data_IF_778627485476
#
_entry.id   IF_778627485476
#
_cell.length_a   1.000
_cell.length_b   1.000
_cell.length_c   1.000
_cell.angle_alpha   90.00
_cell.angle_beta   90.00
_cell.angle_gamma   90.00
#
_symmetry.space_group_name_H-M   'P 1'
#
loop_
_entity.id
_entity.type
_entity.pdbx_description
1 polymer ?
#
# COMPACT_ATOMS: atom_id res chain seq x y z
N UNK A 1 -1.75 19.96 -22.22
CA UNK A 1 -1.31 19.42 -20.94
C UNK A 1 -2.28 19.05 -20.03
N UNK A 2 -2.49 18.16 -19.85
CA UNK A 2 -3.32 17.64 -18.63
C UNK A 2 -3.06 17.46 -17.26
N UNK A 3 -3.43 18.69 -16.80
CA UNK A 3 -2.87 19.40 -15.07
C UNK A 3 -2.41 18.06 -14.28
N UNK A 4 -0.88 18.27 -13.76
CA UNK A 4 -0.50 17.19 -13.13
C UNK A 4 -1.25 17.42 -11.69
N UNK A 5 -1.79 16.26 -11.12
CA UNK A 5 -3.13 16.38 -9.68
C UNK A 5 -2.43 16.46 -8.67
N UNK A 6 -0.86 16.15 -8.22
CA UNK A 6 -0.30 16.25 -7.67
C UNK A 6 0.86 17.67 -7.27
N UNK A 7 1.03 18.02 -8.37
CA UNK A 7 2.13 19.26 -8.75
C UNK A 7 1.91 20.16 -7.10
N UNK A 8 3.39 20.24 -6.72
CA UNK A 8 3.89 20.83 -5.62
C UNK A 8 3.34 20.14 -4.72
N UNK A 9 3.11 19.08 -4.44
CA UNK A 9 2.88 18.37 -3.06
C UNK A 9 3.82 17.74 -2.54
N UNK A 10 4.41 17.72 -1.69
CA UNK A 10 5.34 16.53 -0.95
C UNK A 10 4.66 15.59 0.02
N UNK A 11 5.35 14.52 -1.03
CA UNK A 11 4.90 13.10 -0.46
C UNK A 11 6.04 12.19 0.13
N UNK A 12 5.97 11.56 1.16
CA UNK A 12 7.10 10.90 2.19
C UNK A 12 6.47 9.52 1.94
N UNK A 13 7.41 8.61 1.36
CA UNK A 13 7.16 6.98 1.18
C UNK A 13 7.90 6.53 1.35
N UNK A 14 7.96 5.58 3.07
CA UNK A 14 8.63 4.43 3.74
C UNK A 14 8.63 3.38 2.62
N UNK A 15 9.52 2.84 2.85
CA UNK A 15 9.93 1.35 1.94
C UNK A 15 10.02 1.75 0.26
N UNK A 16 10.13 2.94 -0.15
CA UNK A 16 10.41 3.37 -1.51
C UNK A 16 11.18 2.39 -2.18
N UNK A 17 12.59 1.78 -1.97
CA UNK A 17 12.86 0.57 -2.63
C UNK A 17 12.06 -0.05 -2.84
N UNK A 18 11.14 -0.49 -2.39
CA UNK A 18 10.71 -1.78 -2.44
C UNK A 18 9.86 -1.99 -3.93
N UNK A 19 9.27 -3.12 -4.70
CA UNK A 19 8.23 -3.38 -5.46
C UNK A 19 7.57 -2.11 -5.88
N UNK A 20 6.60 -2.59 -5.08
CA UNK A 20 5.41 -0.94 -4.90
C UNK A 20 5.44 0.12 -4.69
N UNK A 21 6.78 0.02 -3.75
CA UNK A 21 6.89 1.70 -3.32
C UNK A 21 7.42 2.54 -4.57
N UNK A 22 8.42 1.61 -5.34
CA UNK A 22 9.03 2.25 -6.68
C UNK A 22 8.17 2.66 -7.38
N UNK A 23 7.05 1.92 -7.67
CA UNK A 23 6.24 1.92 -8.68
C UNK A 23 4.93 3.37 -8.72
N UNK A 24 4.77 3.67 -6.83
CA UNK A 24 3.91 4.28 -6.32
C UNK A 24 4.74 5.69 -6.55
N UNK A 25 5.96 5.63 -6.21
CA UNK A 25 6.85 6.98 -5.98
C UNK A 25 7.28 7.65 -7.44
N UNK A 26 7.26 6.84 -8.81
CA UNK A 26 7.10 7.28 -9.93
C UNK A 26 5.97 7.97 -10.63
N UNK A 27 4.68 7.07 -10.17
CA UNK A 27 3.65 7.91 -10.42
C UNK A 27 3.52 8.79 -9.76
N UNK A 28 3.74 8.99 -8.49
CA UNK A 28 3.36 10.76 -8.01
C UNK A 28 4.64 11.48 -8.39
N UNK A 29 5.45 11.39 -8.87
CA UNK A 29 6.44 12.30 -9.06
C UNK A 29 5.93 12.24 -10.86
N UNK A 30 5.49 11.75 -11.39
CA UNK A 30 4.92 11.87 -12.30
C UNK A 30 4.02 13.12 -12.76
N UNK A 31 3.11 12.71 -11.41
CA UNK A 31 2.04 14.08 -10.94
C UNK A 31 2.19 15.15 -10.31
N UNK A 32 3.48 14.95 -10.51
CA UNK A 32 4.26 16.28 -9.88
C UNK A 32 4.67 16.54 -8.37
N UNK A 33 4.18 15.07 -7.83
CA UNK A 33 4.42 15.75 -6.48
C UNK A 33 6.48 15.85 -6.67
N UNK A 34 6.75 16.26 -5.21
CA UNK A 34 8.03 16.02 -4.74
C UNK A 34 8.11 14.64 -4.01
N UNK A 35 8.59 13.70 -4.05
CA UNK A 35 8.89 12.21 -3.22
C UNK A 35 9.85 12.37 -2.34
N UNK A 36 9.92 12.15 -1.38
CA UNK A 36 11.25 11.88 0.16
C UNK A 36 10.96 10.49 -0.34
N UNK A 37 12.27 9.83 -0.58
CA UNK A 37 11.90 8.02 -0.49
C UNK A 37 12.94 7.91 0.81
N UNK A 38 11.87 7.07 1.49
CA UNK A 38 12.74 6.37 2.75
C UNK A 38 12.89 5.11 2.67
N UNK A 39 14.34 5.12 3.12
CA UNK A 39 14.69 3.00 3.20
C UNK A 39 15.79 2.56 4.19
N UNK A 40 15.51 1.54 4.77
CA UNK A 40 16.99 1.41 5.59
C UNK A 40 17.88 0.96 4.16
N UNK A 41 18.26 0.49 3.04
CA UNK A 41 18.85 0.73 1.93
C UNK A 41 19.47 1.84 1.11
N UNK A 42 19.90 2.80 1.60
CA UNK A 42 20.12 4.03 1.16
C UNK A 42 20.71 4.17 -0.57
N UNK A 43 20.99 2.79 -0.66
CA UNK A 43 21.59 2.40 -2.44
C UNK A 43 20.09 2.11 -3.14
N UNK A 44 19.28 1.57 -2.69
CA UNK A 44 17.95 1.21 -3.59
C UNK A 44 17.06 3.19 -3.41
N UNK A 45 16.84 3.40 -2.24
CA UNK A 45 15.76 4.19 -2.86
C UNK A 45 16.99 5.75 -3.23
N UNK A 46 18.38 5.72 -3.03
CA UNK A 46 19.18 7.01 -3.91
C UNK A 46 19.13 6.48 -5.45
N UNK A 47 19.08 5.28 -5.70
CA UNK A 47 18.72 4.81 -7.19
C UNK A 47 17.52 5.22 -8.02
N UNK A 48 16.61 4.98 -7.11
CA UNK A 48 15.34 5.73 -7.81
C UNK A 48 15.30 6.84 -7.68
N UNK A 49 15.77 7.80 -6.39
CA UNK A 49 15.73 9.20 -7.12
C UNK A 49 16.18 9.73 -7.94
N UNK A 50 17.64 8.95 -8.39
CA UNK A 50 18.33 9.15 -9.59
C UNK A 50 17.65 8.77 -10.77
N UNK A 51 16.72 8.04 -10.89
CA UNK A 51 15.97 7.31 -12.16
C UNK A 51 14.83 8.14 -12.11
N UNK A 52 14.29 8.75 -10.79
CA UNK A 52 13.05 9.80 -11.16
C UNK A 52 13.36 11.20 -11.62
N UNK A 53 14.99 11.77 -11.27
CA UNK A 53 15.06 12.54 -11.19
C UNK A 53 15.64 12.83 -13.14
N UNK A 54 16.08 11.75 -13.48
CA UNK A 54 16.21 11.58 -15.11
C UNK A 54 15.09 11.63 -15.80
N UNK A 55 13.68 11.34 -15.60
CA UNK A 55 13.10 11.17 -15.98
C UNK A 55 12.26 12.63 -15.98
N UNK A 56 12.55 13.74 -15.44
CA UNK A 56 12.41 15.09 -15.49
C UNK A 56 11.57 15.02 -13.75
N UNK A 57 10.78 14.31 -13.21
CA UNK A 57 10.64 14.28 -11.74
C UNK A 57 11.25 14.98 -10.63
N UNK A 58 10.71 15.03 -9.14
CA UNK A 58 11.59 15.66 -7.92
C UNK A 58 11.63 14.42 -7.32
N UNK A 59 12.81 13.81 -6.34
CA UNK A 59 12.99 12.95 -5.63
C UNK A 59 14.40 13.02 -4.78
N UNK A 60 14.29 12.74 -3.42
CA UNK A 60 15.31 12.83 -2.35
C UNK A 60 15.44 11.36 -1.80
N UNK A 61 16.58 10.66 -1.68
CA UNK A 61 16.67 10.06 -0.66
C UNK A 61 17.13 9.66 0.82
N UNK A 62 16.12 9.42 1.25
CA UNK A 62 16.87 9.57 3.42
C UNK A 62 17.00 7.77 3.11
N UNK A 63 18.22 7.75 4.26
CA UNK A 63 18.65 6.57 5.41
C UNK A 63 17.82 6.28 6.21
N UNK A 64 16.53 5.85 6.60
CA UNK A 64 15.49 5.92 7.58
C UNK A 64 14.97 4.38 7.67
N UNK A 65 14.84 3.89 9.38
CA UNK A 65 14.28 2.88 9.77
C UNK A 65 12.65 2.93 10.19
N UNK A 66 11.95 2.71 9.30
CA UNK A 66 10.56 3.31 9.69
C UNK A 66 10.28 2.94 11.15
N UNK A 67 10.31 1.89 11.92
CA UNK A 67 10.58 1.40 13.28
C UNK A 67 11.48 2.00 14.13
N UNK A 68 12.29 2.82 14.17
CA UNK A 68 12.69 3.98 14.60
C UNK A 68 12.36 5.42 14.96
N UNK A 69 11.38 5.34 16.26
CA UNK A 69 11.29 6.83 16.19
C UNK A 69 11.66 8.52 16.02
N UNK A 70 13.53 8.34 16.69
CA UNK A 70 13.43 9.54 16.56
C UNK A 70 14.01 9.69 15.37
N UNK A 71 14.57 8.63 14.24
CA UNK A 71 14.69 8.96 12.73
C UNK A 71 13.62 9.43 11.95
N UNK A 72 12.44 8.96 12.29
CA UNK A 72 11.31 8.88 11.71
C UNK A 72 10.45 10.64 12.03
N UNK A 73 10.52 11.01 13.42
CA UNK A 73 10.46 12.42 13.51
C UNK A 73 11.31 13.06 12.78
N UNK A 74 12.91 12.83 13.30
CA UNK A 74 13.81 13.92 12.88
C UNK A 74 13.61 14.18 11.13
N UNK A 75 13.56 13.08 10.40
CA UNK A 75 12.80 12.75 8.67
C UNK A 75 12.21 13.82 8.20
N UNK A 76 10.86 13.84 9.27
CA UNK A 76 9.71 14.64 8.74
C UNK A 76 9.75 16.37 9.13
N UNK A 77 10.61 15.93 9.97
CA UNK A 77 10.14 17.46 10.67
C UNK A 77 11.75 18.46 9.50
N UNK A 78 12.51 17.52 8.88
CA UNK A 78 13.42 18.05 8.35
C UNK A 78 13.05 18.73 7.00
N UNK A 79 11.78 17.85 6.31
CA UNK A 79 11.05 18.66 5.32
C UNK A 79 10.33 19.59 5.48
N UNK A 80 9.90 19.81 6.55
CA UNK A 80 9.21 21.15 6.68
C UNK A 80 9.78 22.19 7.40
N UNK A 81 11.01 21.86 7.75
CA UNK A 81 12.16 23.16 8.03
C UNK A 81 12.67 24.09 7.41
N UNK A 82 12.51 23.87 6.24
CA UNK A 82 12.41 25.11 5.29
C UNK A 82 11.38 26.10 4.65
N UNK A 83 10.08 25.22 4.82
CA UNK A 83 8.56 26.50 4.65
C UNK A 83 7.86 25.14 4.20
N UNK A 84 8.62 23.85 3.84
CA UNK A 84 7.65 23.15 2.74
C UNK A 84 6.79 22.32 3.44
N UNK A 85 5.34 21.99 2.83
CA UNK A 85 4.36 21.43 3.37
C UNK A 85 4.55 19.82 3.17
N UNK A 86 3.96 19.40 4.43
CA UNK A 86 4.17 17.33 3.96
C UNK A 86 2.84 17.39 4.15
N UNK A 87 2.91 17.31 2.77
CA UNK A 87 1.31 16.64 1.81
C UNK A 87 0.65 15.22 1.74
N UNK A 88 1.66 14.02 2.32
CA UNK A 88 1.46 12.52 1.60
C UNK A 88 2.64 11.91 2.63
N UNK A 89 2.13 11.09 3.41
CA UNK A 89 2.86 10.02 4.04
C UNK A 89 2.76 8.95 3.59
N UNK A 90 3.14 8.01 3.23
CA UNK A 90 2.68 6.23 3.17
C UNK A 90 3.98 5.92 3.25
N UNK A 91 3.46 4.49 4.40
CA UNK A 91 4.14 3.90 4.72
C UNK A 91 4.16 1.70 4.19
N UNK A 92 5.09 1.20 3.41
CA UNK A 92 5.06 0.79 2.10
C UNK A 92 6.21 -0.67 2.67
N UNK A 93 6.84 -0.70 4.06
CA UNK A 93 7.84 -1.99 4.84
C UNK A 93 7.33 -2.96 4.66
N UNK A 94 8.29 -3.67 4.25
CA UNK A 94 8.29 -5.54 4.35
C UNK A 94 8.05 -6.16 6.15
N UNK A 95 7.28 -6.38 6.30
CA UNK A 95 6.73 -7.02 7.08
C UNK A 95 7.49 -8.68 7.69
N UNK A 96 8.44 -8.69 7.22
CA UNK A 96 9.06 -9.99 7.52
C UNK A 96 7.91 -11.27 7.75
N UNK A 97 7.31 -11.53 7.48
CA UNK A 97 6.34 -12.68 7.19
C UNK A 97 6.97 -13.87 7.15
N UNK A 98 6.29 -14.84 7.56
CA UNK A 98 6.89 -16.32 7.19
C UNK A 98 5.85 -16.92 7.08
N UNK A 99 5.45 -17.14 5.97
CA UNK A 99 3.77 -17.77 4.89
C UNK A 99 4.38 -19.40 4.47
N UNK A 100 3.65 -19.88 4.27
CA UNK A 100 3.44 -21.15 3.52
C UNK A 100 3.24 -22.54 4.81
N UNK A 101 3.23 -21.53 6.14
CA UNK A 101 3.16 -22.82 7.22
C UNK A 101 1.51 -22.70 7.75
N UNK A 102 0.52 -23.95 7.94
CA UNK A 102 -0.39 -23.92 8.96
C UNK A 102 -0.05 -23.00 10.26
N UNK A 103 -1.20 -22.15 10.95
CA UNK A 103 -0.95 -21.22 11.99
C UNK A 103 -0.70 -22.34 13.53
N UNK A 104 -1.25 -23.70 12.93
CA UNK A 104 -1.09 -24.47 14.37
C UNK A 104 0.46 -25.14 14.40
N UNK A 105 1.31 -24.66 13.23
CA UNK A 105 2.56 -25.01 12.92
C UNK A 105 3.61 -23.93 13.37
N UNK A 106 3.16 -22.71 13.48
CA UNK A 106 3.74 -21.66 13.47
C UNK A 106 4.59 -21.36 14.80
N UNK A 107 5.72 -21.20 15.31
CA UNK A 107 6.12 -20.27 16.47
C UNK A 107 5.29 -19.04 16.70
N UNK A 108 5.21 -18.50 17.80
CA UNK A 108 4.42 -17.30 18.78
C UNK A 108 5.51 -16.39 18.15
N UNK A 109 6.71 -16.53 17.87
CA UNK A 109 7.86 -15.25 17.55
C UNK A 109 7.51 -15.11 16.00
N UNK A 110 7.01 -15.98 15.20
CA UNK A 110 6.74 -15.83 14.14
C UNK A 110 5.46 -15.39 13.60
N UNK A 111 4.41 -15.58 14.53
CA UNK A 111 3.13 -14.81 14.26
C UNK A 111 3.15 -13.55 14.91
N UNK A 112 4.20 -13.61 15.99
CA UNK A 112 3.98 -11.75 16.53
C UNK A 112 5.12 -10.77 15.71
N UNK A 113 5.59 -11.31 15.18
CA UNK A 113 7.18 -10.45 14.70
C UNK A 113 6.14 -9.62 13.39
N UNK A 114 5.50 -10.09 12.81
CA UNK A 114 5.02 -9.19 11.40
C UNK A 114 3.93 -7.98 11.92
N UNK A 115 3.11 -8.61 12.94
CA UNK A 115 1.85 -7.65 13.16
C UNK A 115 2.73 -6.14 14.11
N UNK A 116 4.04 -6.77 14.85
CA UNK A 116 4.94 -5.85 15.87
C UNK A 116 5.28 -4.77 14.93
N UNK A 117 6.08 -5.19 13.60
CA UNK A 117 6.44 -4.53 12.46
C UNK A 117 5.94 -3.54 12.14
N UNK A 118 4.03 -3.73 11.78
CA UNK A 118 2.98 -3.03 11.16
C UNK A 118 3.00 -1.99 11.87
N UNK A 119 2.43 -2.27 13.05
CA UNK A 119 2.06 -1.75 14.16
C UNK A 119 2.77 -0.29 14.44
N UNK A 120 4.09 -1.51 15.01
CA UNK A 120 5.17 0.21 15.25
C UNK A 120 5.18 1.22 13.80
N UNK A 121 5.85 0.39 12.53
CA UNK A 121 6.14 1.31 11.57
C UNK A 121 5.08 2.48 11.31
N UNK A 122 3.83 2.02 11.30
CA UNK A 122 2.37 2.51 10.71
C UNK A 122 2.02 3.32 11.78
N UNK A 123 2.12 3.23 13.01
CA UNK A 123 2.10 4.04 13.98
C UNK A 123 3.17 5.17 14.11
N UNK A 124 4.09 5.14 13.85
CA UNK A 124 5.25 6.24 14.03
C UNK A 124 5.62 7.22 13.11
N UNK A 125 4.82 6.32 11.50
CA UNK A 125 5.02 7.24 10.67
C UNK A 125 4.04 7.69 10.70
N UNK A 126 2.49 7.15 10.37
CA UNK A 126 1.58 8.03 10.76
C UNK A 126 1.60 9.21 11.76
N UNK A 127 1.84 8.83 12.85
CA UNK A 127 1.35 10.16 13.81
C UNK A 127 2.78 11.01 13.33
N UNK A 128 3.78 11.02 12.98
CA UNK A 128 4.70 12.05 12.73
C UNK A 128 4.26 12.84 11.89
N UNK A 129 3.63 12.78 10.92
CA UNK A 129 3.27 12.98 9.53
C UNK A 129 1.70 13.83 10.07
N UNK A 130 0.86 13.48 10.98
CA UNK A 130 -0.10 13.87 11.65
C UNK A 130 0.32 14.75 12.34
N UNK A 131 0.85 14.92 13.25
CA UNK A 131 1.42 16.24 14.00
C UNK A 131 1.60 17.14 13.21
N UNK A 132 2.27 17.00 11.80
CA UNK A 132 2.42 18.58 10.98
C UNK A 132 1.30 18.78 10.35
N UNK A 133 0.49 17.49 9.79
CA UNK A 133 -0.71 18.09 8.78
C UNK A 133 -1.60 18.56 9.31
N UNK A 134 -2.06 17.98 11.27
CA UNK A 134 -2.51 18.96 12.04
C UNK A 134 -2.70 20.53 12.32
N UNK A 135 -1.39 20.53 12.29
CA UNK A 135 -0.49 22.21 12.30
C UNK A 135 -1.13 22.85 10.85
N UNK A 136 -0.88 22.01 9.80
CA UNK A 136 -1.38 22.45 7.99
C UNK A 136 -2.56 22.77 7.92
N UNK A 137 -3.34 21.86 8.57
CA UNK A 137 -5.02 21.72 8.38
C UNK A 137 -5.09 20.92 6.78
N UNK A 138 -4.03 20.75 6.70
CA UNK A 138 -4.14 19.82 5.37
C UNK A 138 -3.22 18.39 5.53
N UNK A 139 -3.30 17.53 4.42
CA UNK A 139 -2.90 16.27 4.45
C UNK A 139 -3.27 14.99 4.51
N UNK A 140 -2.61 13.90 3.80
CA UNK A 140 -3.22 12.69 3.66
C UNK A 140 -1.63 11.56 3.68
N UNK A 141 -2.74 10.86 5.03
CA UNK A 141 -2.11 9.48 5.05
C UNK A 141 -2.64 8.55 4.86
N UNK A 142 -1.86 7.65 3.99
CA UNK A 142 -1.72 6.32 3.56
C UNK A 142 -1.58 5.20 3.90
N UNK A 143 -1.89 3.95 3.92
CA UNK A 143 -1.38 2.51 4.56
C UNK A 143 -1.99 1.35 3.57
N UNK A 144 -1.26 0.50 3.42
CA UNK A 144 -1.47 -0.57 2.52
C UNK A 144 -1.75 -1.76 2.87
N UNK A 145 -2.51 -2.57 2.92
CA UNK A 145 -2.95 -3.85 3.31
C UNK A 145 -2.96 -4.95 1.90
N UNK A 146 -3.51 -6.38 2.17
CA UNK A 146 -3.61 -7.22 1.43
C UNK A 146 -5.19 -7.64 1.49
N UNK A 147 -5.28 -8.42 1.01
CA UNK A 147 -6.57 -9.14 0.32
C UNK A 147 -6.97 -9.93 1.80
N UNK A 148 -5.81 -10.60 2.75
CA UNK A 148 -6.51 -11.03 4.05
C UNK A 148 -6.66 -10.01 5.35
N UNK A 149 -6.65 -9.06 5.21
CA UNK A 149 -6.99 -8.45 5.95
C UNK A 149 -8.86 -7.68 6.04
N UNK A 150 -8.78 -8.28 4.80
CA UNK A 150 -10.66 -8.54 4.54
C UNK A 150 -11.51 -9.51 4.86
N UNK A 151 -10.75 -10.64 3.98
CA UNK A 151 -11.25 -12.13 4.21
C UNK A 151 -10.57 -13.12 4.70
N UNK A 152 -11.03 -14.27 5.38
CA UNK A 152 -10.12 -15.69 5.76
C UNK A 152 -8.88 -15.91 4.59
N UNK A 153 -7.65 -16.01 4.60
CA UNK A 153 -7.03 -16.09 3.65
C UNK A 153 -5.77 -17.39 4.56
N UNK A 154 -5.88 -18.86 3.82
CA UNK A 154 -5.17 -19.57 4.54
C UNK A 154 -3.49 -19.47 4.67
N UNK A 155 -2.62 -19.61 5.70
CA UNK A 155 -0.74 -20.05 5.27
C UNK A 155 -0.65 -18.33 5.28
N UNK A 156 -1.25 -17.39 5.44
CA UNK A 156 -0.47 -15.59 5.93
C UNK A 156 0.07 -15.95 7.35
N UNK A 157 -0.04 -16.66 8.03
CA UNK A 157 0.66 -15.95 9.64
C UNK A 157 0.26 -15.29 9.91
N UNK A 158 0.98 -14.51 10.93
CA UNK A 158 0.58 -12.85 11.05
C UNK A 158 0.45 -11.95 10.18
N UNK A 159 0.69 -12.30 8.97
CA UNK A 159 0.12 -11.27 8.12
C UNK A 159 -1.34 -10.29 7.89
N UNK A 160 -2.11 -11.42 8.46
CA UNK A 160 -3.67 -11.22 7.99
C UNK A 160 -4.07 -10.54 9.07
N UNK A 161 -3.81 -11.03 10.37
CA UNK A 161 -3.88 -9.75 11.21
C UNK A 161 -3.80 -8.66 11.88
N UNK A 162 -1.85 -8.76 10.95
CA UNK A 162 -1.19 -7.29 10.87
C UNK A 162 -2.00 -6.21 9.99
N UNK A 163 -2.27 -6.50 8.86
CA UNK A 163 -3.45 -5.80 7.39
C UNK A 163 -4.69 -5.70 8.30
N UNK A 164 -5.34 -6.61 8.92
CA UNK A 164 -6.53 -5.94 10.38
C UNK A 164 -6.56 -5.05 10.80
N UNK A 165 -5.18 -4.89 11.63
CA UNK A 165 -4.99 -4.11 12.67
C UNK A 165 -4.58 -2.88 11.86
N UNK A 166 -3.97 -2.68 10.56
CA UNK A 166 -3.62 -1.58 10.18
C UNK A 166 -4.68 -0.84 9.72
N UNK A 167 -5.98 -1.59 8.92
CA UNK A 167 -7.07 -1.00 8.80
C UNK A 167 -8.00 -0.17 9.75
N UNK A 168 -7.93 -1.22 11.36
CA UNK A 168 -8.64 -0.42 12.16
C UNK A 168 -8.09 0.53 12.39
N UNK A 169 -6.36 0.98 12.64
CA UNK A 169 -5.44 1.51 13.58
C UNK A 169 -6.31 3.13 12.06
N UNK A 170 -5.92 3.00 10.85
CA UNK A 170 -6.24 3.79 9.64
C UNK A 170 -7.93 4.37 9.80
N UNK A 171 -8.64 3.83 10.34
CA UNK A 171 -10.19 4.17 10.55
C UNK A 171 -9.76 5.51 11.64
N UNK A 172 -9.22 4.42 13.07
CA UNK A 172 -9.39 5.32 14.31
C UNK A 172 -8.63 6.98 13.93
N UNK A 173 -6.97 6.77 13.11
CA UNK A 173 -6.80 7.57 12.89
C UNK A 173 -7.60 9.08 12.37
N UNK A 174 -8.26 8.74 11.80
CA UNK A 174 -8.92 9.37 10.63
C UNK A 174 -10.11 9.85 11.09
N UNK A 175 -10.82 9.35 12.28
CA UNK A 175 -11.53 9.98 13.05
C UNK A 175 -11.36 10.82 13.83
N UNK A 176 -9.84 11.00 14.35
CA UNK A 176 -8.82 11.82 15.44
C UNK A 176 -8.67 12.92 14.51
N UNK A 177 -8.03 12.86 13.12
CA UNK A 177 -7.66 13.90 12.22
C UNK A 177 -8.43 14.61 11.60
N UNK A 178 -9.79 14.06 11.15
CA UNK A 178 -10.52 14.59 10.34
C UNK A 178 -10.88 15.90 10.83
N UNK A 179 -11.10 16.61 12.00
CA UNK A 179 -11.33 17.66 12.47
C UNK A 179 -10.49 18.98 11.99
N UNK A 180 -8.97 18.46 11.51
CA UNK A 180 -8.14 18.74 10.90
C UNK A 180 -7.83 18.91 9.78
N UNK A 181 -8.75 18.62 8.89
CA UNK A 181 -8.44 18.71 7.47
C UNK A 181 -7.92 17.49 7.11
N UNK A 182 -7.31 16.58 8.01
CA UNK A 182 -5.84 15.39 7.26
C UNK A 182 -6.71 14.16 7.00
N UNK A 183 -7.20 13.37 5.76
CA UNK A 183 -7.48 12.42 5.11
C UNK A 183 -6.90 11.39 5.72
N UNK A 184 -7.23 10.32 6.31
CA UNK A 184 -6.20 8.68 6.39
C UNK A 184 -7.59 7.85 5.53
N UNK A 185 -6.74 6.90 4.78
CA UNK A 185 -7.26 5.59 4.13
C UNK A 185 -6.36 5.40 3.78
N UNK A 186 -6.90 3.48 3.63
CA UNK A 186 -6.16 2.39 3.34
C UNK A 186 -6.20 2.14 2.54
N UNK A 187 -5.66 0.97 1.32
CA UNK A 187 -5.48 0.76 0.18
C UNK A 187 -5.43 -0.74 0.19
N UNK A 188 -6.16 -1.48 -0.05
CA UNK A 188 -6.36 -2.61 0.62
C UNK A 188 -5.48 -3.51 -1.10
N UNK A 189 -4.84 -4.14 -1.16
CA UNK A 189 -4.31 -4.78 -2.37
C UNK A 189 -4.79 -5.91 -3.00
N UNK A 190 -4.82 -6.67 -3.98
CA UNK A 190 -4.56 -7.87 -4.67
C UNK A 190 -2.81 -8.65 -4.74
N UNK A 191 -3.23 -9.59 -5.07
CA UNK A 191 -1.65 -10.60 -5.40
C UNK A 191 -1.27 -9.83 -6.91
N UNK A 192 -0.05 -8.60 -6.72
CA UNK A 192 0.33 -8.45 -7.75
C UNK A 192 1.11 -9.24 -8.90
N UNK A 193 1.13 -10.09 -9.78
CA UNK A 193 2.23 -11.08 -10.21
C UNK A 193 3.15 -10.29 -11.31
N UNK A 194 3.25 -8.75 -11.43
CA UNK A 194 4.04 -8.35 -12.12
C UNK A 194 5.14 -7.33 -10.43
N UNK A 195 4.92 -8.10 -9.30
CA UNK A 195 5.69 -7.27 -8.30
C UNK A 195 7.08 -8.40 -7.72
N UNK A 196 7.78 -8.03 -7.87
CA UNK A 196 9.39 -8.68 -7.52
C UNK A 196 8.96 -9.94 -6.71
N UNK A 197 8.53 -9.88 -5.94
CA UNK A 197 7.84 -11.32 -5.00
C UNK A 197 7.19 -12.07 -5.74
N UNK A 198 6.31 -12.06 -7.08
CA UNK A 198 5.48 -13.28 -7.35
C UNK A 198 6.17 -13.13 -8.21
N UNK A 199 7.31 -11.80 -9.52
CA UNK A 199 8.26 -12.59 -10.57
C UNK A 199 9.27 -13.78 -10.10
N UNK A 200 10.19 -13.82 -8.71
CA UNK A 200 10.95 -14.54 -8.21
C UNK A 200 10.32 -16.02 -7.76
N UNK A 201 8.74 -15.87 -7.25
CA UNK A 201 8.50 -17.20 -7.39
C UNK A 201 7.66 -17.44 -8.27
N UNK A 202 7.53 -17.13 -9.43
CA UNK A 202 7.21 -17.65 -11.11
C UNK A 202 8.13 -18.12 -11.62
N UNK A 203 9.66 -17.14 -11.05
CA UNK A 203 10.85 -18.01 -11.76
C UNK A 203 11.75 -19.19 -11.37
N UNK A 204 11.27 -19.24 -10.02
CA UNK A 204 11.66 -20.47 -8.79
C UNK A 204 10.80 -22.06 -9.43
N UNK A 205 9.45 -21.56 -9.02
CA UNK A 205 8.13 -22.76 -9.29
C UNK A 205 7.75 -22.56 -10.39
N UNK A 206 7.41 -22.60 -12.02
CA UNK A 206 6.37 -21.56 -12.98
C UNK A 206 5.59 -22.70 -12.98
N UNK A 207 5.39 -23.57 -12.99
CA UNK A 207 4.15 -24.55 -13.08
C UNK A 207 3.60 -24.35 -11.26
N UNK A 208 3.99 -24.53 -10.24
CA UNK A 208 3.30 -24.30 -9.39
C UNK A 208 2.34 -22.99 -9.36
N UNK A 209 3.26 -21.96 -9.61
CA UNK A 209 2.34 -20.40 -9.97
C UNK A 209 1.95 -19.90 -10.72
N UNK A 210 1.39 -21.27 -11.97
CA UNK A 210 0.77 -21.17 -12.96
C UNK A 210 -1.06 -21.33 -12.18
N UNK A 211 -0.62 -21.87 -11.92
CA UNK A 211 -2.27 -23.09 -10.81
C UNK A 211 -2.25 -22.04 -9.87
N UNK A 212 -1.35 -21.64 -9.16
CA UNK A 212 -1.68 -20.55 -8.20
C UNK A 212 -2.18 -19.21 -8.66
N UNK A 213 -1.48 -18.62 -9.78
CA UNK A 213 -1.77 -17.48 -9.82
C UNK A 213 -3.38 -17.48 -10.34
N UNK A 214 -3.82 -18.83 -11.76
CA UNK A 214 -4.90 -19.05 -12.19
C UNK A 214 -6.23 -18.94 -10.81
N UNK A 215 -5.40 -19.61 -9.78
CA UNK A 215 -6.43 -19.97 -9.16
C UNK A 215 -6.82 -18.49 -8.11
N UNK A 216 -6.07 -17.48 -7.83
CA UNK A 216 -5.76 -16.30 -7.63
C UNK A 216 -6.92 -15.32 -8.63
N UNK A 217 -6.57 -15.68 -9.79
CA UNK A 217 -7.47 -14.97 -10.24
C UNK A 217 -9.14 -15.27 -10.80
N UNK A 218 -9.32 -16.49 -10.47
CA UNK A 218 -10.52 -17.07 -10.70
C UNK A 218 -11.66 -16.35 -9.27
N UNK A 219 -10.92 -16.70 -8.54
CA UNK A 219 -11.31 -16.05 -6.75
C UNK A 219 -11.42 -14.39 -7.20
N UNK A 220 -11.42 -13.64 -8.36
CA UNK A 220 -11.82 -12.09 -8.25
C UNK A 220 -13.06 -11.94 -9.25
N UNK A 221 -13.38 -11.11 -9.12
CA UNK A 221 -14.75 -10.72 -10.16
C UNK A 221 -14.34 -10.39 -11.28
N UNK A 222 -13.18 -9.50 -11.55
CA UNK A 222 -12.62 -9.22 -12.96
C UNK A 222 -12.20 -10.33 -13.20
N UNK A 223 -12.20 -11.49 -12.67
CA UNK A 223 -11.07 -12.87 -13.51
C UNK A 223 -9.69 -11.77 -13.85
N UNK A 224 -9.32 -11.07 -13.45
CA UNK A 224 -7.53 -10.88 -12.92
C UNK A 224 -7.12 -10.32 -12.13
N UNK A 225 -5.79 -10.32 -11.48
CA UNK A 225 -4.89 -9.69 -10.60
C UNK A 225 -4.93 -8.88 -10.70
N UNK A 226 -4.83 -7.15 -9.83
CA UNK A 226 -4.50 -5.92 -10.12
C UNK A 226 -2.91 -6.17 -10.12
N UNK A 227 -2.53 -5.32 -11.57
CA UNK A 227 -1.08 -4.84 -11.42
C UNK A 227 -0.18 -3.96 -10.38
N UNK A 228 0.79 -3.49 -10.44
CA UNK A 228 1.25 -2.74 -9.54
C UNK A 228 0.97 -1.40 -9.85
N UNK A 229 0.74 -1.09 -11.48
CA UNK A 229 0.17 0.60 -11.88
C UNK A 229 -1.38 0.81 -11.40
N UNK A 230 -1.81 -0.09 -11.16
CA UNK A 230 -3.33 0.14 -10.86
C UNK A 230 -3.50 0.40 -9.25
N UNK A 231 -2.48 -0.26 -8.51
CA UNK A 231 -2.56 0.36 -6.98
C UNK A 231 -2.15 1.45 -7.32
N UNK A 232 -0.60 1.99 -7.79
CA UNK A 232 -0.45 3.06 -8.07
C UNK A 232 -0.89 4.04 -8.36
N UNK A 233 -1.92 4.10 -9.36
CA UNK A 233 -2.43 5.13 -9.79
C UNK A 233 -3.87 4.97 -9.12
N UNK A 234 -4.70 3.99 -8.18
CA UNK A 234 -5.24 4.44 -6.67
C UNK A 234 -4.67 5.43 -5.82
N UNK A 235 -3.58 4.98 -5.73
CA UNK A 235 -3.07 5.65 -4.59
C UNK A 235 -2.72 7.32 -4.81
N UNK A 236 -2.50 7.56 -6.37
CA UNK A 236 -2.46 8.86 -7.35
C UNK A 236 -3.55 9.85 -6.53
N UNK A 237 -4.66 9.07 -6.84
CA UNK A 237 -6.37 9.49 -6.93
C UNK A 237 -6.30 9.97 -5.25
N UNK A 238 -6.37 8.91 -4.61
CA UNK A 238 -6.25 9.15 -3.10
C UNK A 238 -5.22 10.26 -2.71
N UNK A 239 -4.40 10.43 -3.19
CA UNK A 239 -3.58 11.57 -2.41
C UNK A 239 -3.93 12.87 -3.24
N UNK A 240 -4.67 12.83 -4.19
CA UNK A 240 -4.90 14.15 -4.92
C UNK A 240 -6.36 15.11 -4.10
N UNK A 241 -6.53 16.50 -4.91
CA UNK A 241 -7.57 17.00 -4.48
C UNK A 241 -9.23 16.28 -4.88
N UNK A 242 -9.10 15.54 -6.01
CA UNK A 242 -9.88 14.36 -6.23
C UNK A 242 -10.81 13.38 -5.72
N UNK A 243 -9.97 13.26 -4.40
CA UNK A 243 -10.66 12.26 -2.81
C UNK A 243 -10.62 13.16 -1.51
N UNK A 244 -10.62 14.41 -2.03
CA UNK A 244 -10.95 15.51 -1.06
C UNK A 244 -12.30 15.03 0.11
N UNK A 245 -13.02 14.28 -0.09
CA UNK A 245 -14.25 13.34 0.69
C UNK A 245 -14.13 12.33 0.92
N UNK A 246 -12.91 11.28 0.35
CA UNK A 246 -12.37 10.09 1.02
C UNK A 246 -11.22 10.02 2.27
N UNK A 247 -12.17 9.67 3.46
CA UNK A 247 -11.17 9.48 4.68
C UNK A 247 -12.17 8.22 5.40
N UNK A 248 -11.09 7.96 5.91
CA UNK A 248 -11.59 6.60 7.24
C UNK A 248 -12.16 5.55 6.64
N UNK A 249 -11.55 5.20 5.74
CA UNK A 249 -12.42 4.01 4.69
C UNK A 249 -10.99 3.32 4.17
N UNK A 250 -11.42 1.90 3.64
CA UNK A 250 -10.28 1.00 2.97
C UNK A 250 -10.93 0.99 1.37
N UNK A 251 -9.99 1.53 0.91
CA UNK A 251 -10.57 1.71 -0.83
C UNK A 251 -9.58 -0.05 -1.19
N UNK A 252 -10.34 -1.19 -1.75
CA UNK A 252 -10.26 -2.20 -2.57
C UNK A 252 -10.11 -1.81 -3.63
N UNK A 253 -8.56 -2.80 -4.02
CA UNK A 253 -7.89 -2.93 -5.30
C UNK A 253 -7.88 -4.17 -5.26
N UNK A 254 -8.39 -4.90 -5.21
CA UNK A 254 -8.43 -6.50 -5.27
C UNK A 254 -8.95 -7.43 -6.60
N UNK A 255 -9.88 -6.55 -7.63
CA UNK A 255 -10.29 -7.10 -8.39
C UNK A 255 -11.41 -7.81 -8.28
N UNK A 256 -12.07 -7.32 -7.01
CA UNK A 256 -13.32 -7.93 -6.14
C UNK A 256 -13.32 -9.02 -5.14
N UNK A 257 -11.99 -9.36 -4.88
CA UNK A 257 -12.06 -10.54 -4.11
C UNK A 257 -12.85 -10.56 -2.76
N UNK A 258 -12.37 -9.44 -2.37
CA UNK A 258 -13.27 -9.58 -0.96
C UNK A 258 -14.23 -8.64 -0.70
N UNK A 259 -14.87 -8.74 -1.92
CA UNK A 259 -16.82 -8.39 -2.00
C UNK A 259 -17.45 -9.07 -2.52
N UNK A 260 -16.59 -10.38 -3.33
CA UNK A 260 -17.50 -11.35 -4.04
C UNK A 260 -17.79 -12.46 -3.18
N UNK A 261 -18.96 -13.15 -3.50
CA UNK A 261 -18.92 -14.42 -3.17
C UNK A 261 -18.14 -15.45 -3.63
N UNK A 262 -17.52 -16.18 -3.05
CA UNK A 262 -16.56 -17.19 -3.49
C UNK A 262 -16.73 -18.53 -4.24
N UNK A 263 -18.13 -18.83 -4.98
CA UNK A 263 -18.37 -19.49 -5.53
C UNK A 263 -18.66 -19.10 -7.19
N UNK A 264 -18.16 -20.28 -8.31
CA UNK A 264 -17.92 -19.83 -9.48
C UNK A 264 -18.92 -19.75 -10.32
N UNK A 265 -19.58 -18.62 -10.76
CA UNK A 265 -20.58 -18.26 -11.65
C UNK A 265 -20.27 -18.88 -13.20
N UNK A 266 -21.14 -19.35 -13.33
CA UNK A 266 -20.56 -20.36 -14.86
C UNK A 266 -21.28 -18.99 -15.97
N UNK A 267 -20.58 -18.13 -16.72
CA UNK A 267 -20.96 -17.59 -17.52
C UNK A 267 -21.40 -17.58 -18.45
N UNK A 268 -22.42 -19.07 -18.75
CA UNK A 268 -23.33 -19.30 -19.64
C UNK A 268 -24.76 -19.34 -19.55
N UNK A 269 -24.82 -18.79 -17.69
CA UNK A 269 -25.95 -18.38 -17.05
C UNK A 269 -26.89 -17.30 -17.56
N UNK A 270 -26.25 -16.55 -17.70
CA UNK A 270 -26.37 -15.19 -18.32
C UNK A 270 -27.00 -14.71 -19.47
N UNK A 271 -26.75 -16.02 -21.02
CA UNK A 271 -26.75 -15.57 -22.05
C UNK A 271 -28.51 -16.07 -22.11
N UNK A 272 -29.18 -15.37 -22.22
CA UNK A 272 -30.72 -15.98 -22.13
C UNK A 272 -31.33 -16.85 -23.39
N UNK A 273 -31.82 -17.79 -22.86
CA UNK A 273 -32.39 -18.68 -23.32
C UNK A 273 -32.08 -20.22 -23.20
N UNK A 274 -33.23 -20.62 -22.36
CA UNK A 274 -33.63 -21.94 -21.52
C UNK A 274 -33.35 -22.50 -20.35
N UNK A 275 -34.09 -22.16 -19.72
CA UNK A 275 -34.00 -22.71 -18.14
C UNK A 275 -34.08 -23.72 -17.62
N UNK A 276 -32.88 -24.52 -17.35
CA UNK A 276 -32.49 -25.75 -16.90
C UNK A 276 -33.14 -25.84 -15.14
N UNK A 277 -34.09 -26.81 -14.99
CA UNK A 277 -34.30 -26.97 -13.71
C UNK A 277 -33.18 -27.00 -13.01
N UNK A 278 -33.28 -26.38 -11.60
CA UNK A 278 -32.33 -26.39 -10.25
C UNK A 278 -32.28 -28.07 -10.15
#
# INVERSE_FOLDING_TARGET
>A
MIPQILQGKNAVIYGGGGSLGSTIARAMAKEGAKVFLAGRHLSSVRKLADEIAGAGGRAEAARIDATNESEVKTFVESITRAGATLDLSFCLINYQVVQNLPLVQLSVDDFVRPISIAMRSQFLTATAAGKIMMKQRSGVILSLTATPGGIGYPFTAGFAPACSAIETFSRNLASELGAYGVRVVNIRSGGSPDSRVFKQAIEDNPKEMEVILHGMENDTMLKKLPLMDEIANTAVFLASDLAKSITGVTVDVTGGTTAGLNYRVDPSLGRGGESRPL
#
